data_IF_061214121142
#
_entry.id   IF_061214121142
#
_cell.length_a   1.000
_cell.length_b   1.000
_cell.length_c   1.000
_cell.angle_alpha   90.00
_cell.angle_beta   90.00
_cell.angle_gamma   90.00
#
_symmetry.space_group_name_H-M   'P 1'
#
loop_
_entity.id
_entity.type
_entity.pdbx_description
1 polymer ?
#
# COMPACT_ATOMS: atom_id res chain seq x y z
N UNK A 1 -14.01 -0.20 -0.77
CA UNK A 1 -14.10 0.39 0.83
C UNK A 1 -14.95 1.41 1.01
N UNK A 2 -15.75 1.64 1.89
CA UNK A 2 -17.34 2.35 1.72
C UNK A 2 -16.01 4.06 2.19
N UNK A 3 -16.42 5.21 1.38
CA UNK A 3 -15.98 6.42 1.70
C UNK A 3 -15.98 6.65 3.59
N UNK A 4 -16.29 6.03 4.56
CA UNK A 4 -16.23 6.47 5.54
C UNK A 4 -14.77 5.65 6.57
N UNK A 5 -14.45 4.09 5.72
CA UNK A 5 -13.29 3.68 6.07
C UNK A 5 -12.33 4.32 5.34
N UNK A 6 -12.15 4.83 4.44
CA UNK A 6 -10.80 5.85 4.67
C UNK A 6 -10.67 6.97 5.37
N UNK A 7 -11.96 7.72 5.81
CA UNK A 7 -11.21 8.61 6.75
C UNK A 7 -10.88 8.08 7.92
N UNK A 8 -11.90 7.10 8.41
CA UNK A 8 -10.89 6.44 9.58
C UNK A 8 -9.89 5.73 9.37
N UNK A 9 -9.51 5.47 8.32
CA UNK A 9 -7.90 5.21 8.69
C UNK A 9 -6.99 5.99 7.94
N UNK A 10 -7.40 7.57 7.71
CA UNK A 10 -6.00 8.72 7.07
C UNK A 10 -6.40 9.60 8.98
N UNK A 11 -7.65 9.18 9.99
CA UNK A 11 -7.39 10.08 11.28
C UNK A 11 -6.32 8.77 11.80
N UNK A 12 -6.64 7.52 11.72
CA UNK A 12 -5.53 6.91 12.35
C UNK A 12 -4.56 6.71 12.17
N UNK A 13 -4.32 7.14 11.03
CA UNK A 13 -2.44 6.91 10.59
C UNK A 13 -2.16 8.26 11.08
N UNK A 14 -2.98 9.58 10.90
CA UNK A 14 -2.31 11.20 11.62
C UNK A 14 -2.35 10.79 13.18
N UNK A 15 -2.97 9.97 13.67
CA UNK A 15 -2.49 9.72 15.14
C UNK A 15 -1.83 9.11 15.64
N UNK A 16 -1.89 7.56 14.98
CA UNK A 16 -0.45 7.19 15.13
C UNK A 16 0.66 7.76 14.82
N UNK A 17 0.69 8.39 13.64
CA UNK A 17 2.30 9.35 13.63
C UNK A 17 2.69 10.34 14.57
N UNK A 18 1.32 11.54 14.78
CA UNK A 18 1.49 12.56 15.77
C UNK A 18 1.97 11.94 17.13
N UNK A 19 1.42 10.76 17.23
CA UNK A 19 2.02 9.91 18.86
C UNK A 19 3.08 9.84 18.83
N UNK A 20 3.81 9.03 17.90
CA UNK A 20 4.98 8.40 17.75
C UNK A 20 5.84 9.83 17.45
N UNK A 21 5.68 10.74 17.14
CA UNK A 21 6.39 12.20 17.01
C UNK A 21 6.64 12.35 18.64
N UNK A 22 5.22 12.98 19.16
CA UNK A 22 5.52 13.20 20.56
C UNK A 22 6.52 12.13 21.68
N UNK A 23 5.72 10.85 21.17
CA UNK A 23 7.55 10.29 21.94
C UNK A 23 8.34 10.03 21.57
N UNK A 24 8.93 10.33 20.18
CA UNK A 24 10.23 10.66 19.95
C UNK A 24 10.74 12.24 20.73
N UNK A 25 9.91 13.13 20.53
CA UNK A 25 10.14 14.32 21.22
C UNK A 25 10.66 14.26 22.77
N UNK A 26 9.57 13.46 23.28
CA UNK A 26 9.23 13.45 24.65
C UNK A 26 10.49 12.43 25.61
N UNK A 27 11.00 11.53 24.75
CA UNK A 27 12.11 10.61 25.05
C UNK A 27 13.29 11.15 25.63
N UNK A 28 13.57 12.58 24.98
CA UNK A 28 14.72 13.36 25.31
C UNK A 28 14.35 14.20 26.76
N UNK A 29 13.46 14.11 27.28
CA UNK A 29 12.48 14.91 28.41
C UNK A 29 13.36 14.55 29.55
N UNK A 30 13.85 14.80 30.62
CA UNK A 30 14.03 14.12 31.82
C UNK A 30 12.99 13.34 32.99
N UNK A 31 12.08 13.56 32.46
CA UNK A 31 10.81 13.05 32.90
C UNK A 31 10.33 12.04 31.68
N UNK A 32 10.84 11.25 31.33
CA UNK A 32 10.08 10.00 30.31
C UNK A 32 8.80 9.50 30.84
N UNK A 33 8.31 9.23 29.56
CA UNK A 33 7.13 8.98 29.52
C UNK A 33 6.42 7.22 30.28
N UNK A 34 7.07 6.30 30.14
CA UNK A 34 6.87 5.50 31.04
C UNK A 34 7.54 5.13 32.26
N UNK A 35 8.50 6.73 33.05
CA UNK A 35 8.63 6.73 34.39
C UNK A 35 8.17 6.41 35.38
N UNK A 36 7.31 6.24 35.34
CA UNK A 36 5.53 5.74 36.26
C UNK A 36 5.63 4.41 36.14
N UNK A 37 6.08 3.87 35.37
CA UNK A 37 5.85 2.24 34.71
C UNK A 37 7.25 1.11 34.88
N UNK A 38 8.05 2.36 34.64
CA UNK A 38 9.54 1.86 34.38
C UNK A 38 10.47 2.26 34.42
N UNK A 39 11.42 2.42 35.44
CA UNK A 39 12.44 3.02 35.75
C UNK A 39 13.92 3.18 34.84
N UNK A 40 14.16 2.20 33.49
CA UNK A 40 14.60 2.56 32.67
C UNK A 40 13.98 3.35 31.47
N UNK A 41 14.90 4.13 30.84
CA UNK A 41 14.42 4.86 29.74
C UNK A 41 14.56 4.16 28.33
N UNK A 42 15.16 2.64 28.64
CA UNK A 42 15.47 1.88 27.43
C UNK A 42 13.91 1.38 26.83
N UNK A 43 12.79 1.63 27.84
CA UNK A 43 11.49 1.26 27.61
C UNK A 43 10.52 1.82 26.24
N UNK A 44 11.53 2.97 26.52
CA UNK A 44 10.58 4.42 25.95
C UNK A 44 10.93 4.43 24.07
N UNK A 45 12.14 3.65 24.10
CA UNK A 45 12.80 3.36 22.94
C UNK A 45 12.59 2.13 21.51
N UNK A 46 11.72 1.39 22.79
CA UNK A 46 11.37 -0.01 22.38
C UNK A 46 9.70 0.50 22.00
N UNK A 47 9.17 1.02 22.55
CA UNK A 47 7.66 1.85 22.60
C UNK A 47 8.27 2.83 20.97
N UNK A 48 8.45 3.71 21.24
CA UNK A 48 8.50 4.20 19.81
C UNK A 48 8.73 3.64 18.85
N UNK A 49 10.06 2.64 18.48
CA UNK A 49 10.33 1.31 17.59
C UNK A 49 8.90 0.98 16.89
N UNK A 50 8.25 0.12 17.85
CA UNK A 50 7.02 -0.53 18.11
C UNK A 50 5.87 0.18 17.50
N UNK A 51 5.41 1.12 17.85
CA UNK A 51 4.76 2.15 16.99
C UNK A 51 5.27 2.13 15.93
N UNK A 52 6.19 3.52 15.46
CA UNK A 52 6.84 3.33 13.57
C UNK A 52 6.61 1.51 13.22
N UNK A 53 6.93 0.95 13.73
CA UNK A 53 6.53 -0.52 13.14
C UNK A 53 5.02 -0.35 12.59
N UNK A 54 4.41 -0.56 13.81
CA UNK A 54 3.24 -0.58 13.72
C UNK A 54 2.31 0.15 12.71
N UNK A 55 2.29 1.57 12.76
CA UNK A 55 2.94 3.41 11.61
C UNK A 55 2.98 2.29 10.24
N UNK A 56 3.90 1.88 9.92
CA UNK A 56 4.72 1.10 8.63
C UNK A 56 3.77 0.04 8.42
N UNK A 57 3.41 -1.23 9.03
CA UNK A 57 2.66 -2.14 8.49
C UNK A 57 1.50 -2.12 8.31
N UNK A 58 0.57 -0.46 9.06
CA UNK A 58 -0.72 -0.30 8.58
C UNK A 58 -1.03 0.43 6.93
N UNK A 59 -0.15 1.23 6.85
CA UNK A 59 0.71 2.07 6.15
C UNK A 59 1.05 0.97 4.80
N UNK A 60 1.52 -0.08 4.54
CA UNK A 60 2.04 -1.01 3.75
C UNK A 60 0.22 -2.55 3.51
N UNK A 61 -0.49 -2.60 4.17
CA UNK A 61 -1.49 -3.17 4.08
C UNK A 61 -2.45 -2.29 3.63
N UNK A 62 -2.84 -1.22 4.05
CA UNK A 62 -4.01 -0.08 3.21
C UNK A 62 -3.33 0.16 2.19
N UNK A 63 -2.08 0.19 1.25
CA UNK A 63 -1.62 0.42 0.08
C UNK A 63 -1.79 -0.88 -0.53
N UNK A 64 -0.97 -1.86 -0.12
CA UNK A 64 -1.40 -3.25 -0.86
C UNK A 64 -2.87 -3.50 -0.91
N UNK A 65 -3.97 -3.01 0.00
CA UNK A 65 -5.39 -3.34 -0.27
C UNK A 65 -5.75 -2.38 -1.26
N UNK A 66 -5.81 -1.21 -1.70
CA UNK A 66 -5.62 -0.22 -3.07
C UNK A 66 -5.61 -0.35 -3.90
N UNK A 67 -4.04 -0.80 -3.88
CA UNK A 67 -3.13 -0.77 -4.92
C UNK A 67 -3.98 -2.30 -6.56
N UNK A 68 -4.47 -3.47 -5.60
CA UNK A 68 -5.51 -4.15 -6.40
C UNK A 68 -6.73 -4.10 -6.74
N UNK A 69 -7.46 -2.82 -5.99
CA UNK A 69 -7.96 -2.28 -6.73
C UNK A 69 -8.31 -1.65 -8.09
N UNK A 70 -7.05 -0.65 -7.81
CA UNK A 70 -6.40 -0.21 -9.40
C UNK A 70 -6.63 -0.84 -10.09
N UNK A 71 -6.03 -2.05 -10.14
CA UNK A 71 -5.84 -3.15 -11.42
C UNK A 71 -6.71 -3.38 -12.30
N UNK A 72 -8.30 -3.77 -11.14
CA UNK A 72 -9.31 -4.14 -11.31
C UNK A 72 -10.01 -3.23 -12.25
N UNK A 73 -10.32 -1.86 -11.62
CA UNK A 73 -10.83 -0.52 -12.08
C UNK A 73 -9.59 -0.38 -13.12
N UNK A 74 -8.77 -0.57 -14.19
CA UNK A 74 -7.92 -0.39 -15.21
C UNK A 74 -8.25 -1.45 -16.55
N UNK A 75 -8.67 -2.85 -15.45
CA UNK A 75 -9.11 -3.57 -16.77
C UNK A 75 -10.25 -3.46 -16.88
N UNK A 76 -11.11 -2.69 -15.93
CA UNK A 76 -12.97 -2.63 -16.57
C UNK A 76 -12.74 -1.51 -17.37
N UNK A 77 -11.65 -0.40 -17.37
CA UNK A 77 -12.08 0.54 -18.04
C UNK A 77 -11.79 0.34 -19.35
N UNK A 78 -10.24 -0.92 -19.32
CA UNK A 78 -10.06 -1.22 -20.55
C UNK A 78 -10.84 -2.38 -21.10
N UNK A 79 -12.04 -2.50 -20.70
CA UNK A 79 -12.52 -4.07 -20.46
C UNK A 79 -12.84 -4.17 -22.18
N UNK A 80 -13.54 -3.39 -22.65
CA UNK A 80 -14.04 -4.08 -24.37
C UNK A 80 -12.51 -3.46 -25.54
N UNK A 81 -11.96 -3.21 -24.98
CA UNK A 81 -10.55 -3.30 -25.70
C UNK A 81 -9.82 -4.58 -25.92
N UNK A 82 -9.59 -4.96 -24.56
CA UNK A 82 -9.37 -6.02 -24.04
C UNK A 82 -10.01 -7.08 -24.80
N UNK A 83 -11.46 -7.75 -24.86
CA UNK A 83 -12.17 -8.37 -24.80
C UNK A 83 -11.64 -8.55 -26.61
N UNK A 84 -11.51 -7.31 -27.43
CA UNK A 84 -11.38 -7.41 -28.75
C UNK A 84 -9.91 -7.86 -29.06
N UNK A 85 -9.21 -7.60 -28.37
CA UNK A 85 -7.57 -7.95 -28.45
C UNK A 85 -7.87 -9.23 -28.44
N UNK A 86 -8.81 -10.31 -27.37
CA UNK A 86 -8.87 -11.23 -27.14
C UNK A 86 -9.03 -12.36 -28.64
N UNK A 87 -10.91 -11.61 -29.02
CA UNK A 87 -11.11 -12.20 -30.22
C UNK A 87 -10.29 -12.26 -31.33
N UNK A 88 -8.95 -11.45 -31.25
CA UNK A 88 -7.91 -11.40 -32.23
C UNK A 88 -6.89 -12.26 -32.02
N UNK A 89 -7.04 -13.53 -31.45
CA UNK A 89 -6.07 -13.94 -30.54
C UNK A 89 -4.98 -13.44 -29.73
N UNK A 90 -4.73 -12.57 -29.16
CA UNK A 90 -3.63 -12.20 -28.32
C UNK A 90 -3.90 -12.72 -27.15
N UNK A 91 -2.32 -12.81 -26.45
CA UNK A 91 -2.49 -13.47 -25.19
C UNK A 91 -2.34 -12.55 -23.83
N UNK A 92 -2.62 -12.92 -22.83
CA UNK A 92 -2.93 -12.30 -21.52
C UNK A 92 -1.72 -11.43 -21.61
N UNK A 93 0.04 -12.14 -21.54
CA UNK A 93 1.05 -11.18 -21.77
C UNK A 93 1.18 -10.35 -22.92
N UNK A 94 0.83 -10.59 -23.80
CA UNK A 94 0.98 -9.44 -24.89
C UNK A 94 0.01 -8.06 -24.59
N UNK A 95 -1.22 -8.18 -23.90
CA UNK A 95 -2.26 -7.62 -24.15
C UNK A 95 -1.78 -6.48 -22.46
N UNK A 96 -1.08 -7.45 -21.55
CA UNK A 96 -0.18 -6.61 -20.13
C UNK A 96 0.91 -6.08 -20.58
N UNK A 97 1.44 -6.47 -21.69
CA UNK A 97 2.68 -5.48 -22.31
C UNK A 97 2.38 -4.19 -22.74
N UNK A 98 1.03 -4.18 -23.45
CA UNK A 98 0.77 -3.34 -24.25
C UNK A 98 0.08 -2.37 -22.91
N UNK A 99 -0.66 -2.72 -22.02
CA UNK A 99 -1.27 -1.72 -21.10
C UNK A 99 -0.09 -1.52 -20.29
N UNK A 100 1.26 -1.83 -19.73
CA UNK A 100 2.16 -1.07 -19.34
C UNK A 100 2.80 -0.37 -20.20
N UNK A 101 3.16 -0.58 -21.28
CA UNK A 101 3.80 0.17 -22.23
C UNK A 101 2.67 1.52 -22.39
N UNK A 102 1.62 1.57 -22.50
CA UNK A 102 0.67 2.74 -22.77
C UNK A 102 0.53 3.50 -21.41
N UNK A 103 1.10 2.80 -20.81
CA UNK A 103 1.16 3.64 -18.89
C UNK A 103 2.59 4.05 -18.65
N UNK A 104 3.36 4.04 -19.96
CA UNK A 104 4.72 4.55 -19.89
C UNK A 104 5.74 3.85 -18.68
N UNK A 105 5.19 2.90 -18.38
CA UNK A 105 5.90 2.06 -17.74
C UNK A 105 7.37 1.40 -18.16
N UNK A 106 8.61 1.64 -17.76
CA UNK A 106 10.23 1.30 -17.61
C UNK A 106 10.04 -0.21 -17.71
N UNK A 107 10.87 -0.97 -18.63
CA UNK A 107 11.38 -2.19 -18.33
C UNK A 107 12.24 -2.35 -16.98
N UNK A 108 11.85 -3.30 -16.43
CA UNK A 108 12.57 -3.22 -14.89
C UNK A 108 12.22 -4.50 -13.83
N UNK A 109 12.52 -4.57 -12.77
CA UNK A 109 11.73 -5.19 -11.46
C UNK A 109 10.69 -5.06 -11.16
N UNK A 110 9.85 -3.63 -11.43
CA UNK A 110 8.55 -2.93 -10.93
C UNK A 110 8.00 -3.82 -12.07
N UNK A 111 8.63 -3.35 -13.12
CA UNK A 111 7.45 -4.27 -14.41
C UNK A 111 7.32 -5.75 -14.48
N UNK A 112 8.13 -6.27 -13.57
CA UNK A 112 7.61 -7.52 -13.87
C UNK A 112 7.05 -7.80 -13.23
N UNK A 113 6.69 -7.03 -11.76
CA UNK A 113 5.70 -7.69 -10.79
C UNK A 113 4.52 -6.64 -11.26
N UNK A 114 4.16 -5.60 -11.89
CA UNK A 114 3.07 -5.48 -12.39
C UNK A 114 2.52 -6.04 -13.62
N UNK A 115 3.38 -6.37 -14.27
CA UNK A 115 2.66 -7.25 -15.45
C UNK A 115 2.37 -8.62 -14.76
N UNK A 116 3.11 -9.61 -14.12
CA UNK A 116 2.65 -10.48 -13.21
C UNK A 116 0.76 -10.21 -13.11
N UNK A 117 0.91 -9.00 -11.87
CA UNK A 117 -0.45 -8.61 -11.31
C UNK A 117 -1.55 -8.41 -12.59
N UNK A 118 -1.27 -7.59 -13.47
CA UNK A 118 -2.05 -7.72 -14.67
C UNK A 118 -2.99 -8.70 -15.24
N UNK A 119 -1.45 -9.59 -15.68
CA UNK A 119 -2.00 -10.65 -15.91
C UNK A 119 -3.25 -11.52 -15.13
N UNK A 120 -2.99 -11.67 -13.97
CA UNK A 120 -3.50 -12.17 -12.66
C UNK A 120 -5.04 -11.83 -12.75
N UNK A 121 -4.92 -10.48 -13.19
CA UNK A 121 -6.41 -10.09 -13.25
C UNK A 121 -7.20 -9.93 -14.60
N UNK A 122 -6.73 -10.36 -15.69
CA UNK A 122 -7.22 -10.66 -17.05
C UNK A 122 -7.67 -11.47 -17.07
N UNK A 123 -6.87 -12.98 -15.90
CA UNK A 123 -7.28 -14.28 -16.11
C UNK A 123 -8.74 -14.36 -15.51
N UNK A 124 -8.78 -13.39 -14.33
CA UNK A 124 -10.19 -13.17 -13.82
C UNK A 124 -11.27 -12.96 -14.93
N UNK A 125 -10.91 -12.02 -15.53
CA UNK A 125 -11.68 -11.23 -16.79
C UNK A 125 -12.48 -12.28 -17.94
N UNK A 126 -14.15 -12.89 -17.31
CA UNK A 126 -14.38 -13.40 -18.32
C UNK A 126 -14.93 -12.54 -19.35
#
# INVERSE_FOLDING_TARGET
>A
MKKVGRYLYIIFVIFLFSFTFYLIFWSGHPKYLLKYLYEDRKYDIYVIVAFGFLTSLVSFFYSWANENKGYQTLIELNRDKILKLRKRGKSDEEIAEALLKALGRKKGIGYRYEKKKIIYFLSKLR
#
